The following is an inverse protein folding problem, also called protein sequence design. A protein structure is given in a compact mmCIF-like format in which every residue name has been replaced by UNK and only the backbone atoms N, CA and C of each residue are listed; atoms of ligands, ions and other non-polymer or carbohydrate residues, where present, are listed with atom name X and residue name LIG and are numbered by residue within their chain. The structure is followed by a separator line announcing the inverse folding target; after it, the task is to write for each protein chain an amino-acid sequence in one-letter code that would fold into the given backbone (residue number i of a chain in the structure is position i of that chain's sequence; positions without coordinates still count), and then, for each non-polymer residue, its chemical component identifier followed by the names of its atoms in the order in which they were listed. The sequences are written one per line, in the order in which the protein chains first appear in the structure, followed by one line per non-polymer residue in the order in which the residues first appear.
data_IF_892480091142
#
_entry.id   IF_892480091142
#
_cell.length_a   1.000
_cell.length_b   1.000
_cell.length_c   1.000
_cell.angle_alpha   90.00
_cell.angle_beta   90.00
_cell.angle_gamma   90.00
#
_symmetry.space_group_name_H-M   'P 1'
#
loop_
_entity.id
_entity.type
_entity.pdbx_description
1 polymer ?
#
# COMPACT_ATOMS: atom_id res chain seq x y z
N UNK A 1 0.39 -6.06 -24.80
CA UNK A 1 -0.34 -5.78 -23.14
C UNK A 1 -1.26 -4.79 -23.40
N UNK A 2 -2.53 -5.96 -22.84
CA UNK A 2 -4.37 -5.77 -22.74
C UNK A 2 -4.66 -4.47 -21.71
N UNK A 3 -5.58 -3.75 -22.14
CA UNK A 3 -5.75 -2.64 -21.66
C UNK A 3 -5.81 -2.45 -20.09
N UNK A 4 -6.46 -3.39 -19.90
CA UNK A 4 -6.41 -3.23 -17.93
C UNK A 4 -5.11 -3.60 -17.57
N UNK A 5 -4.18 -4.27 -18.22
CA UNK A 5 -2.97 -4.38 -17.56
C UNK A 5 -2.04 -3.48 -17.77
N UNK A 6 -2.68 -2.23 -18.59
CA UNK A 6 -2.24 -0.89 -18.92
C UNK A 6 -2.77 -0.05 -17.54
N UNK A 7 -3.32 0.09 -17.08
CA UNK A 7 -4.59 0.71 -16.35
C UNK A 7 -3.63 0.55 -15.00
N UNK A 8 -3.75 -0.98 -14.68
CA UNK A 8 -2.87 -1.19 -13.62
C UNK A 8 -1.71 -1.12 -13.39
N UNK A 9 -0.80 -0.55 -14.36
CA UNK A 9 0.99 0.06 -14.34
C UNK A 9 0.51 1.88 -13.49
N UNK A 10 -0.63 2.26 -13.50
CA UNK A 10 -1.35 3.65 -13.20
C UNK A 10 -0.67 3.19 -11.10
N UNK A 11 -1.57 2.23 -11.22
CA UNK A 11 -1.59 1.58 -9.75
C UNK A 11 0.04 1.18 -8.81
N UNK A 12 0.89 1.21 -9.76
CA UNK A 12 2.23 1.18 -9.71
C UNK A 12 2.93 1.85 -9.31
N UNK A 13 2.56 3.18 -9.69
CA UNK A 13 2.83 4.79 -9.17
C UNK A 13 3.39 4.81 -7.84
N UNK A 14 2.25 4.00 -6.87
CA UNK A 14 2.78 4.02 -4.92
C UNK A 14 3.79 3.25 -4.92
N UNK A 15 4.32 2.38 -5.92
CA UNK A 15 5.83 2.10 -5.59
C UNK A 15 7.19 2.11 -6.01
N UNK A 16 6.78 3.64 -6.91
CA UNK A 16 7.62 4.80 -7.11
C UNK A 16 8.58 5.22 -6.39
N UNK A 17 10.02 5.49 -6.63
CA UNK A 17 10.23 6.42 -6.13
C UNK A 17 9.50 8.16 -5.75
N UNK A 18 9.12 9.15 -4.61
CA UNK A 18 8.29 10.01 -4.59
C UNK A 18 8.58 10.81 -5.87
N UNK A 19 9.98 11.13 -5.79
CA UNK A 19 10.71 11.88 -6.78
C UNK A 19 10.47 11.72 -8.75
N UNK A 20 10.40 10.64 -8.51
CA UNK A 20 10.23 9.88 -10.06
C UNK A 20 8.87 9.54 -10.73
N UNK A 21 7.73 10.01 -9.55
CA UNK A 21 6.75 9.73 -9.73
C UNK A 21 6.03 10.71 -10.93
N UNK A 22 6.08 11.61 -11.17
CA UNK A 22 5.73 12.30 -12.03
C UNK A 22 6.03 12.53 -13.42
N UNK A 23 7.76 11.55 -13.74
CA UNK A 23 8.14 11.79 -14.82
C UNK A 23 7.35 10.22 -15.14
N UNK A 24 7.83 9.09 -14.36
CA UNK A 24 6.85 8.03 -14.41
C UNK A 24 5.26 8.12 -15.27
N UNK A 25 4.11 8.67 -14.39
CA UNK A 25 3.33 9.05 -14.74
C UNK A 25 3.53 9.74 -16.31
N UNK A 26 3.86 10.76 -16.46
CA UNK A 26 3.92 10.87 -17.68
C UNK A 26 4.67 10.28 -18.80
N UNK A 27 5.31 9.54 -18.74
CA UNK A 27 5.11 8.55 -19.66
C UNK A 27 4.86 7.27 -19.95
N UNK A 28 4.21 6.86 -19.01
CA UNK A 28 2.94 6.27 -18.87
C UNK A 28 1.59 6.39 -19.79
N UNK A 29 1.33 7.70 -19.67
CA UNK A 29 0.36 8.63 -19.43
C UNK A 29 0.65 8.90 -21.25
N UNK A 30 1.83 9.32 -21.88
CA UNK A 30 2.12 9.18 -23.16
C UNK A 30 2.25 8.29 -23.98
N UNK A 31 2.63 6.98 -23.47
CA UNK A 31 2.52 5.33 -24.00
C UNK A 31 0.73 5.14 -23.95
N UNK A 32 0.29 5.51 -22.87
CA UNK A 32 -1.52 5.08 -23.22
C UNK A 32 -2.36 5.32 -24.36
N UNK A 33 -1.82 6.85 -24.24
CA UNK A 33 -3.01 7.99 -25.72
C UNK A 33 -2.24 7.06 -26.97
N UNK A 34 -0.59 6.93 -26.79
CA UNK A 34 -0.14 6.31 -28.28
C UNK A 34 -0.93 5.06 -28.45
N UNK A 35 -1.29 4.34 -27.72
CA UNK A 35 -1.40 2.91 -27.52
C UNK A 35 -2.91 2.94 -27.87
N UNK A 36 -3.99 3.45 -27.50
CA UNK A 36 -5.15 3.42 -27.09
C UNK A 36 -5.74 4.33 -27.58
N UNK A 37 -4.93 6.02 -27.78
CA UNK A 37 -5.93 6.69 -28.57
C UNK A 37 -6.26 8.14 -27.68
N UNK A 38 -6.60 9.34 -28.25
CA UNK A 38 -6.56 10.67 -27.39
C UNK A 38 -8.16 10.58 -27.44
N UNK A 39 -9.17 9.77 -26.63
CA UNK A 39 -10.54 9.79 -26.07
C UNK A 39 -10.81 10.91 -24.74
N UNK A 40 -12.11 11.25 -25.17
CA UNK A 40 -12.80 12.20 -23.90
C UNK A 40 -12.47 11.54 -22.70
N UNK A 41 -12.29 10.11 -22.97
CA UNK A 41 -12.45 9.45 -21.34
C UNK A 41 -11.21 8.85 -20.78
N UNK A 42 -10.41 9.23 -22.33
CA UNK A 42 -8.90 8.42 -21.79
C UNK A 42 -8.20 10.26 -21.13
N UNK A 43 -8.33 10.92 -21.70
CA UNK A 43 -7.63 12.54 -21.33
C UNK A 43 -8.94 12.26 -19.85
N UNK A 44 -10.05 12.80 -19.67
CA UNK A 44 -10.82 12.71 -18.68
C UNK A 44 -10.27 11.55 -17.42
N UNK A 45 -9.44 10.73 -17.81
CA UNK A 45 -9.12 9.71 -16.94
C UNK A 45 -7.79 9.82 -16.46
N UNK A 46 -7.09 10.35 -17.64
CA UNK A 46 -5.02 11.23 -17.04
C UNK A 46 -5.61 12.67 -16.30
N UNK A 47 -6.30 13.50 -16.86
CA UNK A 47 -6.53 15.09 -16.19
C UNK A 47 -6.92 14.31 -14.41
N UNK A 48 -7.98 13.46 -14.73
CA UNK A 48 -8.50 13.37 -12.86
C UNK A 48 -7.24 12.80 -12.31
N UNK A 49 -6.28 11.33 -12.92
CA UNK A 49 -5.20 11.30 -12.08
C UNK A 49 -4.49 12.31 -11.57
N UNK A 50 -3.89 13.03 -12.60
CA UNK A 50 -2.79 14.51 -12.42
C UNK A 50 -3.24 15.38 -11.37
N UNK A 51 -4.48 15.58 -11.51
CA UNK A 51 -5.20 16.77 -10.43
C UNK A 51 -5.06 16.06 -9.05
N UNK A 52 -5.45 14.83 -8.86
CA UNK A 52 -6.01 14.07 -7.83
C UNK A 52 -4.54 13.69 -6.94
N UNK A 53 -3.45 12.68 -7.58
CA UNK A 53 -2.39 12.30 -7.37
C UNK A 53 -1.06 12.44 -7.53
N UNK A 54 -0.92 13.10 -8.88
CA UNK A 54 0.57 13.27 -9.22
C UNK A 54 0.59 14.66 -9.12
N UNK A 55 -0.02 15.68 -9.90
CA UNK A 55 0.03 17.13 -9.90
C UNK A 55 0.76 17.45 -11.35
N UNK A 56 0.94 19.23 -11.69
CA UNK A 56 1.52 19.22 -12.72
C UNK A 56 2.48 20.43 -12.17
N UNK A 57 3.39 20.65 -13.08
CA UNK A 57 4.27 21.82 -13.01
C UNK A 57 3.60 22.79 -12.60
N UNK A 58 3.92 23.74 -11.56
CA UNK A 58 3.10 25.07 -10.79
C UNK A 58 1.62 24.49 -10.01
N UNK A 59 1.00 23.06 -9.60
CA UNK A 59 -0.12 22.64 -9.23
C UNK A 59 0.58 21.66 -8.23
N UNK A 60 -0.17 21.85 -7.38
CA UNK A 60 -0.18 20.83 -6.38
C UNK A 60 -1.12 19.77 -6.56
N UNK A 61 -1.12 18.35 -6.19
CA UNK A 61 -1.95 17.17 -6.38
C UNK A 61 -2.75 17.67 -5.01
N UNK A 62 -4.09 16.99 -4.85
CA UNK A 62 -5.33 16.88 -3.98
C UNK A 62 -4.74 16.30 -2.85
N UNK A 63 -4.12 15.35 -3.20
CA UNK A 63 -3.62 14.49 -2.02
C UNK A 63 -1.88 14.67 -2.58
N UNK A 64 -1.49 14.72 -1.68
CA UNK A 64 0.15 14.71 -1.53
C UNK A 64 0.77 13.48 -1.52
N UNK A 65 1.66 12.88 -2.66
CA UNK A 65 2.62 12.09 -3.02
C UNK A 65 2.96 10.92 -1.37
N UNK A 66 3.52 11.76 -0.95
CA UNK A 66 3.50 11.04 0.53
C UNK A 66 2.46 10.37 1.34
N UNK A 67 1.63 11.08 1.00
CA UNK A 67 0.31 10.37 1.70
C UNK A 67 -0.06 9.23 1.19
N UNK A 68 -0.07 8.97 -0.20
CA UNK A 68 -0.27 7.39 -0.70
C UNK A 68 0.71 6.63 -1.22
N UNK A 69 1.93 7.17 -1.54
CA UNK A 69 3.17 6.24 -1.83
C UNK A 69 3.68 5.36 -0.50
N UNK A 70 3.58 4.02 -1.15
CA UNK A 70 3.95 2.72 -0.32
C UNK A 70 5.17 2.07 -0.52
N UNK A 71 5.85 2.88 -0.89
CA UNK A 71 7.01 2.23 -1.50
C UNK A 71 8.34 2.25 0.05
N UNK A 72 8.11 2.76 0.40
CA UNK A 72 8.88 3.65 1.96
C UNK A 72 8.18 2.68 3.03
N UNK A 73 7.24 2.44 2.99
CA UNK A 73 6.14 1.41 4.35
C UNK A 73 6.38 0.29 3.69
N UNK A 74 6.56 -0.84 2.55
CA UNK A 74 6.33 -1.69 2.21
C UNK A 74 8.00 -2.02 2.28
N UNK A 75 9.35 -1.33 1.91
CA UNK A 75 10.43 -1.56 2.41
C UNK A 75 10.76 -1.81 3.64
N UNK A 76 10.22 -1.07 5.10
CA UNK A 76 10.25 -0.78 6.11
C UNK A 76 9.23 -2.05 6.75
N UNK A 77 8.98 -2.70 5.82
CA UNK A 77 7.66 -3.79 6.38
C UNK A 77 6.62 -3.66 7.62
N UNK A 78 6.48 -2.29 7.14
CA UNK A 78 5.28 -1.47 7.93
C UNK A 78 3.74 -2.31 7.00
N UNK A 79 2.85 -1.95 8.32
CA UNK A 79 1.65 -1.82 7.77
C UNK A 79 1.06 -0.95 6.45
N UNK A 80 0.75 -1.94 5.62
CA UNK A 80 -0.11 -0.81 4.63
C UNK A 80 -1.02 -0.10 4.68
N UNK A 81 -2.13 -1.39 5.04
CA UNK A 81 -3.14 -0.38 5.45
C UNK A 81 -3.84 -0.83 7.11
N UNK A 82 -4.83 -0.16 7.76
CA UNK A 82 -4.94 -0.44 8.94
C UNK A 82 -6.47 -1.79 9.23
N UNK A 83 -5.61 -2.81 8.38
CA UNK A 83 -6.22 -4.19 8.23
C UNK A 83 -5.36 -4.70 9.86
N UNK A 84 -4.87 -4.15 10.39
CA UNK A 84 -4.39 -4.53 11.52
C UNK A 84 -5.15 -4.15 13.05
N UNK A 85 -5.20 -2.83 12.73
CA UNK A 85 -5.75 -1.79 13.66
C UNK A 85 -7.10 -2.46 13.59
N UNK A 86 -7.86 -2.44 12.37
CA UNK A 86 -9.28 -3.24 12.25
C UNK A 86 -9.40 -4.77 12.46
N UNK A 87 -8.46 -5.49 12.66
CA UNK A 87 -8.74 -6.54 13.01
C UNK A 87 -8.48 -6.87 14.85
N UNK A 88 -7.25 -5.42 15.25
CA UNK A 88 -7.65 -5.55 16.59
C UNK A 88 -8.51 -5.23 16.99
N UNK A 89 -9.41 -3.89 17.08
CA UNK A 89 -10.57 -3.31 17.24
C UNK A 89 -11.45 -4.44 17.44
N UNK A 90 -11.73 -5.53 15.97
CA UNK A 90 -13.06 -6.13 16.19
C UNK A 90 -12.34 -7.33 17.38
N UNK A 91 -11.40 -8.03 17.63
CA UNK A 91 -11.07 -8.52 18.77
C UNK A 91 -11.32 -7.89 19.85
N UNK A 92 -11.12 -6.91 20.32
CA UNK A 92 -10.87 -6.36 21.60
C UNK A 92 -12.14 -6.07 21.82
N UNK A 93 -13.25 -5.79 20.62
CA UNK A 93 -14.77 -5.80 20.60
C UNK A 93 -15.78 -6.75 21.15
N UNK A 94 -15.12 -7.81 20.20
CA UNK A 94 -15.28 -9.23 20.73
C UNK A 94 -14.90 -9.40 22.36
N UNK A 95 -14.10 -9.33 22.73
CA UNK A 95 -13.65 -9.57 24.40
C UNK A 95 -14.39 -8.74 25.21
N UNK A 96 -15.10 -7.28 24.63
CA UNK A 96 -15.96 -6.49 25.53
C UNK A 96 -16.88 -6.97 25.64
N UNK A 97 -17.82 -7.95 24.35
CA UNK A 97 -18.97 -8.51 24.17
C UNK A 97 -20.22 -7.57 24.02
N UNK A 98 -20.04 -6.62 24.36
CA UNK A 98 -20.94 -5.33 24.56
C UNK A 98 -20.42 -4.10 23.45
N UNK A 99 -21.13 -3.22 22.75
CA UNK A 99 -20.97 -1.95 21.76
C UNK A 99 -21.01 -1.02 23.16
N UNK A 100 -21.46 -0.60 23.88
CA UNK A 100 -21.21 0.23 24.84
C UNK A 100 -20.93 -0.79 26.42
N UNK A 101 -19.58 -0.82 26.80
CA UNK A 101 -19.42 -1.34 28.00
C UNK A 101 -19.15 -0.19 28.64
N UNK A 102 -19.60 0.25 30.13
CA UNK A 102 -19.45 0.72 31.67
C UNK A 102 -17.70 0.90 31.48
N UNK A 103 -17.83 2.44 31.85
CA UNK A 103 -15.92 2.81 31.66
C UNK A 103 -14.63 1.11 32.73
N UNK A 104 -16.06 0.76 33.57
CA UNK A 104 -15.07 0.02 34.68
C UNK A 104 -14.83 -1.15 33.81
N UNK A 105 -15.90 -1.79 33.00
CA UNK A 105 -15.09 -2.93 32.19
C UNK A 105 -14.52 -2.13 30.88
N UNK A 106 -14.24 -1.13 30.61
CA UNK A 106 -13.57 -0.97 28.93
C UNK A 106 -12.12 -0.69 29.93
N UNK A 107 -11.97 -0.19 31.44
CA UNK A 107 -10.81 0.05 31.82
C UNK A 107 -9.97 -1.63 32.38
N UNK A 108 -10.92 -2.61 32.85
CA UNK A 108 -10.67 -3.92 32.63
C UNK A 108 -9.84 -4.29 31.89
N UNK A 109 -10.94 -4.23 30.31
CA UNK A 109 -10.31 -4.74 28.94
C UNK A 109 -9.48 -4.11 28.47
N UNK A 110 -8.58 -3.14 28.84
CA UNK A 110 -7.50 -2.37 28.49
C UNK A 110 -6.47 -2.86 29.23
N UNK A 111 -6.72 -2.68 30.64
CA UNK A 111 -5.64 -3.43 31.27
C UNK A 111 -5.07 -4.71 31.02
N UNK A 112 -6.31 -5.66 30.76
CA UNK A 112 -5.99 -7.38 29.75
C UNK A 112 -4.96 -7.20 28.91
N UNK A 113 -5.71 -6.30 28.11
CA UNK A 113 -4.63 -5.98 26.47
C UNK A 113 -3.43 -5.71 26.92
N UNK A 114 -3.02 -4.81 27.85
CA UNK A 114 -1.89 -4.18 28.52
C UNK A 114 -1.00 -5.66 28.31
N UNK A 115 -1.76 -6.36 29.48
CA UNK A 115 -0.72 -7.55 29.59
C UNK A 115 -0.13 -8.25 28.59
N UNK A 116 -1.34 -8.79 27.46
CA UNK A 116 -1.30 -9.43 26.89
C UNK A 116 0.17 -9.06 25.91
N UNK A 117 -0.05 -7.52 25.72
CA UNK A 117 1.07 -6.39 24.58
C UNK A 117 2.48 -6.66 25.28
N UNK A 118 2.52 -6.41 26.56
CA UNK A 118 3.46 -6.65 27.58
C UNK A 118 4.43 -7.94 27.75
N UNK A 119 3.63 -9.16 27.33
CA UNK A 119 4.13 -10.64 27.44
C UNK A 119 5.03 -10.69 26.12
N UNK A 120 3.91 -9.61 25.13
CA UNK A 120 4.32 -10.12 23.54
C UNK A 120 5.58 -9.16 23.31
N UNK A 121 5.90 -8.28 23.96
CA UNK A 121 7.31 -7.08 24.06
C UNK A 121 8.25 -7.90 24.44
N UNK A 122 8.02 -8.83 25.93
CA UNK A 122 8.94 -8.99 26.53
C UNK A 122 9.72 -10.56 25.90
N UNK A 123 9.14 -11.08 25.00
CA UNK A 123 9.10 -12.03 24.09
C UNK A 123 10.20 -11.92 23.07
N UNK A 124 9.87 -10.51 22.68
CA UNK A 124 10.51 -9.81 21.42
C UNK A 124 11.97 -8.84 21.91
N UNK A 125 12.01 -8.75 23.60
CA UNK A 125 13.08 -7.85 23.85
C UNK A 125 14.00 -9.45 24.13
N UNK A 126 13.39 -10.37 24.47
CA UNK A 126 14.33 -11.69 24.75
C UNK A 126 14.34 -12.52 22.97
N UNK A 127 14.24 -11.76 22.29
CA UNK A 127 14.85 -12.28 20.69
C UNK A 127 14.04 -13.47 19.91
N UNK A 128 12.72 -13.58 20.80
CA UNK A 128 11.92 -14.38 19.92
C UNK A 128 10.93 -14.06 18.76
N UNK A 129 11.35 -14.40 17.24
CA UNK A 129 10.45 -14.47 16.50
C UNK A 129 9.19 -14.25 16.17
N UNK A 130 8.50 -13.47 16.30
CA UNK A 130 7.30 -13.34 16.25
C UNK A 130 6.34 -13.38 14.43
N UNK A 131 5.66 -14.31 13.74
CA UNK A 131 5.78 -14.00 12.43
C UNK A 131 4.87 -12.63 12.18
N UNK A 132 5.46 -11.85 11.24
CA UNK A 132 4.38 -10.49 10.95
C UNK A 132 2.85 -11.18 10.41
N UNK A 133 2.98 -12.28 9.70
CA UNK A 133 1.92 -12.62 8.90
C UNK A 133 1.68 -14.30 9.53
N UNK A 134 0.18 -14.16 9.71
CA UNK A 134 -0.32 -15.41 10.50
C UNK A 134 -0.61 -16.38 9.22
N UNK A 135 -0.22 -15.84 7.97
CA UNK A 135 -0.82 -17.04 6.95
C UNK A 135 0.85 -17.19 6.25
N UNK A 136 1.05 -18.08 5.33
CA UNK A 136 2.72 -18.25 4.70
C UNK A 136 2.28 -17.28 3.74
N UNK A 137 1.16 -17.79 2.95
CA UNK A 137 0.87 -16.93 1.38
C UNK A 137 0.97 -15.12 1.21
N UNK A 138 0.74 -14.69 2.61
CA UNK A 138 1.06 -13.39 2.79
C UNK A 138 1.78 -12.84 2.88
N UNK A 139 2.93 -13.48 3.81
CA UNK A 139 4.16 -13.36 3.79
C UNK A 139 5.29 -13.81 2.62
N UNK A 140 4.77 -14.49 1.58
CA UNK A 140 5.29 -15.05 0.59
C UNK A 140 4.94 -14.46 -0.59
N UNK A 141 4.32 -13.60 -0.60
CA UNK A 141 3.47 -12.25 -1.75
C UNK A 141 4.28 -11.01 -1.28
N UNK A 142 4.30 -10.68 0.00
CA UNK A 142 5.11 -9.65 0.80
C UNK A 142 6.90 -9.84 0.13
N UNK A 143 7.20 -10.77 0.26
CA UNK A 143 8.96 -11.12 -0.27
C UNK A 143 8.90 -10.66 -1.68
N UNK A 144 7.75 -11.09 -2.66
CA UNK A 144 7.92 -11.49 -3.69
C UNK A 144 7.89 -9.55 -4.49
N UNK A 145 6.74 -8.97 -3.64
CA UNK A 145 6.88 -7.58 -4.11
C UNK A 145 7.55 -6.61 -3.07
N UNK A 146 8.27 -7.03 -2.31
CA UNK A 146 10.15 -6.85 -1.79
C UNK A 146 11.18 -6.73 -2.98
N UNK A 147 10.68 -8.11 -3.63
CA UNK A 147 12.02 -8.64 -4.43
C UNK A 147 11.66 -7.78 -5.50
N UNK A 148 10.44 -7.54 -5.79
CA UNK A 148 10.41 -6.38 -6.98
C UNK A 148 10.81 -5.48 -7.05
N UNK A 149 10.55 -4.47 -5.79
CA UNK A 149 10.97 -3.20 -5.36
C UNK A 149 12.43 -3.01 -5.57
N UNK A 150 12.89 -3.76 -4.57
CA UNK A 150 14.22 -4.17 -5.14
C UNK A 150 15.32 -3.82 -6.11
N UNK A 151 14.75 -4.52 -6.91
CA UNK A 151 15.04 -4.36 -8.31
C UNK A 151 14.59 -2.77 -9.16
N UNK A 152 14.14 -1.88 -8.33
CA UNK A 152 13.04 -0.56 -8.88
C UNK A 152 14.95 0.29 -9.55
N UNK A 153 16.12 0.20 -8.80
CA UNK A 153 16.97 0.93 -10.01
C UNK A 153 17.55 0.43 -10.97
N UNK A 154 17.30 -1.08 -11.11
CA UNK A 154 18.14 -1.79 -12.52
C UNK A 154 16.95 -1.63 -13.62
N UNK A 155 15.72 -1.61 -13.23
CA UNK A 155 14.82 -1.61 -14.43
C UNK A 155 14.58 -0.61 -15.11
N UNK A 156 13.66 -0.65 -15.97
CA UNK A 156 13.57 0.61 -17.04
C UNK A 156 12.49 0.88 -16.58
N UNK A 157 11.67 2.07 -16.59
CA UNK A 157 10.21 2.77 -16.12
C UNK A 157 8.98 1.81 -16.39
N UNK A 158 8.99 1.55 -17.90
CA UNK A 158 8.20 0.90 -18.33
C UNK A 158 8.11 -0.72 -17.86
N UNK A 159 9.39 -1.31 -17.53
CA UNK A 159 9.71 -2.73 -17.49
C UNK A 159 9.13 -3.01 -15.97
N UNK A 160 9.01 -1.98 -15.19
CA UNK A 160 8.95 -2.08 -13.43
C UNK A 160 7.59 -2.07 -13.51
N UNK A 161 6.79 -1.31 -13.86
CA UNK A 161 5.38 -0.68 -13.51
C UNK A 161 4.89 -1.86 -14.87
N UNK A 162 5.31 -2.27 -15.57
CA UNK A 162 4.83 -3.65 -15.89
C UNK A 162 4.48 -5.01 -15.07
N UNK A 163 6.06 -5.06 -14.96
CA UNK A 163 6.39 -6.20 -14.02
C UNK A 163 5.45 -5.77 -12.61
N UNK A 164 4.97 -4.72 -11.78
CA UNK A 164 4.50 -5.00 -10.78
C UNK A 164 3.28 -4.93 -11.35
N UNK A 165 2.28 -4.47 -12.27
CA UNK A 165 1.29 -4.94 -12.76
C UNK A 165 0.66 -6.22 -13.02
N UNK A 166 1.76 -7.35 -13.65
CA UNK A 166 1.48 -8.51 -13.46
C UNK A 166 1.56 -8.76 -11.99
N UNK A 167 2.63 -8.81 -11.13
CA UNK A 167 2.31 -9.20 -9.71
C UNK A 167 0.94 -9.08 -9.21
N UNK A 168 0.06 -7.92 -9.52
CA UNK A 168 -1.02 -7.48 -8.67
C UNK A 168 -1.86 -8.51 -9.82
N UNK A 169 -1.88 -9.18 -10.53
CA UNK A 169 -3.10 -9.64 -11.47
C UNK A 169 -3.32 -11.11 -10.69
N UNK A 170 -2.41 -11.50 -9.52
CA UNK A 170 -2.55 -13.26 -8.75
C UNK A 170 -2.79 -12.41 -7.39
N UNK A 171 -3.00 -11.37 -7.07
CA UNK A 171 -4.02 -10.89 -5.52
C UNK A 171 -4.94 -10.65 -5.55
#
# INVERSE_FOLDING_TARGET
MDYNQHLKMFVALAFCETGDVTIRFNTLADEFIRIYGSTDQHEQFLDYFETTWVGRSRLRPRFSQDMWNCKQITENDLPRTNNSVESWHNAFQGALGCQHPAVYKLMKALQSEQVGVNALYVKLMAGEKVPLYARKEYGNANQDLLTLIGRYSVMTPSEYLYNYANYTAYD
#
